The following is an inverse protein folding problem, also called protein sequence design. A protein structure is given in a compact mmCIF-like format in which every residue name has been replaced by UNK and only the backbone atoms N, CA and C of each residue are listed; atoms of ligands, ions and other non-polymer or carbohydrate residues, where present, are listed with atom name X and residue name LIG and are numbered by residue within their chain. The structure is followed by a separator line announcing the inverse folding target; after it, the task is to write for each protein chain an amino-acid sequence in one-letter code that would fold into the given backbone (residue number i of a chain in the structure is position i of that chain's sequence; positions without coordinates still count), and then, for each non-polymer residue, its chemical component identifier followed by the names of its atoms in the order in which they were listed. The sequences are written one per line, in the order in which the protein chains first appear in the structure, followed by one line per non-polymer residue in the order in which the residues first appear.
data_IF_090200283914
#
_entry.id   IF_090200283914
#
_cell.length_a   1.000
_cell.length_b   1.000
_cell.length_c   1.000
_cell.angle_alpha   90.00
_cell.angle_beta   90.00
_cell.angle_gamma   90.00
#
_symmetry.space_group_name_H-M   'P 1'
#
loop_
_entity.id
_entity.type
_entity.pdbx_description
1 polymer ?
#
# COMPACT_ATOMS: atom_id res chain seq x y z
N UNK A 1 4.38 0.45 25.55
CA UNK A 1 3.63 -0.73 25.18
C UNK A 1 3.70 -2.01 25.86
N UNK A 2 2.64 -2.77 25.83
CA UNK A 2 2.88 -4.03 26.70
C UNK A 2 3.50 -4.81 26.10
N UNK A 3 4.31 -5.31 26.59
CA UNK A 3 5.29 -6.76 26.35
C UNK A 3 4.27 -8.06 26.78
N UNK A 4 4.48 -8.61 25.48
CA UNK A 4 3.59 -10.13 25.68
C UNK A 4 4.40 -11.07 26.80
N UNK A 5 5.56 -10.79 26.78
CA UNK A 5 6.31 -12.15 27.19
C UNK A 5 7.37 -11.24 28.24
N UNK A 6 6.75 -11.51 29.59
CA UNK A 6 7.62 -10.95 30.87
C UNK A 6 8.81 -11.33 30.90
N UNK A 7 9.19 -12.67 30.64
CA UNK A 7 10.78 -12.74 30.86
C UNK A 7 11.36 -12.64 29.35
N UNK A 8 12.39 -11.57 29.32
CA UNK A 8 13.25 -10.75 28.25
C UNK A 8 14.62 -12.05 28.18
N UNK A 9 14.81 -13.15 29.55
CA UNK A 9 16.09 -13.96 28.86
C UNK A 9 15.53 -15.19 28.17
N UNK A 10 14.32 -15.37 28.32
CA UNK A 10 13.70 -16.88 26.84
C UNK A 10 13.86 -16.33 25.65
N UNK A 11 13.80 -17.13 24.53
CA UNK A 11 14.05 -17.44 23.32
C UNK A 11 13.21 -16.34 23.19
N UNK A 12 11.61 -16.57 23.24
CA UNK A 12 10.83 -15.56 23.05
C UNK A 12 10.82 -14.03 23.38
N UNK A 13 10.88 -14.14 24.52
CA UNK A 13 11.34 -12.95 24.72
C UNK A 13 12.39 -11.68 24.03
N UNK A 14 13.25 -12.35 23.92
CA UNK A 14 14.88 -12.13 22.59
C UNK A 14 13.73 -11.95 21.16
N UNK A 15 13.32 -12.50 20.90
CA UNK A 15 12.41 -12.31 19.69
C UNK A 15 11.14 -11.41 19.36
N UNK A 16 10.76 -11.22 20.87
CA UNK A 16 9.56 -10.21 21.08
C UNK A 16 10.32 -8.82 21.67
N UNK A 17 11.29 -8.71 22.06
CA UNK A 17 12.33 -7.19 22.01
C UNK A 17 13.15 -7.26 20.51
N UNK A 18 13.59 -7.66 20.15
CA UNK A 18 13.65 -7.56 18.32
C UNK A 18 12.85 -6.69 17.54
N UNK A 19 11.91 -7.80 17.50
CA UNK A 19 10.79 -7.31 17.02
C UNK A 19 10.18 -5.79 16.89
N UNK A 20 10.00 -5.44 18.98
CA UNK A 20 9.60 -4.49 18.70
C UNK A 20 10.98 -3.16 18.32
N UNK A 21 11.71 -3.57 18.73
CA UNK A 21 13.70 -2.77 18.49
C UNK A 21 13.31 -2.09 16.93
N UNK A 22 12.97 -3.06 16.07
CA UNK A 22 13.03 -2.91 14.53
C UNK A 22 11.18 -2.16 14.16
N UNK A 23 10.83 -2.27 15.13
CA UNK A 23 9.06 -1.41 14.94
C UNK A 23 9.27 -0.70 15.74
N UNK A 24 10.20 -0.16 16.39
CA UNK A 24 10.32 1.02 16.43
C UNK A 24 11.32 2.46 15.28
N UNK A 25 11.38 1.61 14.37
CA UNK A 25 12.01 2.60 13.37
C UNK A 25 10.38 2.86 12.25
N UNK A 26 10.54 3.61 11.72
CA UNK A 26 9.84 4.44 11.09
C UNK A 26 9.57 3.96 9.51
N UNK A 27 10.70 3.36 9.05
CA UNK A 27 10.71 2.36 7.70
C UNK A 27 10.13 0.68 7.92
N UNK A 28 10.52 0.10 9.34
CA UNK A 28 10.34 -1.03 9.36
C UNK A 28 8.25 -1.03 9.89
N UNK A 29 8.12 -0.12 10.66
CA UNK A 29 6.74 -0.05 10.43
C UNK A 29 5.85 -0.11 9.16
N UNK A 30 6.54 1.19 7.97
CA UNK A 30 5.77 1.36 6.97
C UNK A 30 6.39 0.34 5.88
N UNK A 31 7.47 -1.01 6.27
CA UNK A 31 7.29 -2.22 5.71
C UNK A 31 5.74 -3.56 6.13
N UNK A 32 6.18 -3.85 7.46
CA UNK A 32 4.84 -3.85 8.06
C UNK A 32 3.84 -4.09 7.61
N UNK A 33 3.19 -2.70 7.59
CA UNK A 33 1.73 -2.24 7.59
C UNK A 33 1.65 -2.32 6.42
N UNK A 34 2.51 -1.88 5.63
CA UNK A 34 2.41 -2.28 3.98
C UNK A 34 2.11 -3.63 3.55
N UNK A 35 3.27 -4.30 4.06
CA UNK A 35 2.53 -5.84 4.15
C UNK A 35 1.32 -6.25 4.37
N UNK A 36 1.04 -6.11 5.68
CA UNK A 36 -0.65 -5.77 6.20
C UNK A 36 -1.69 -5.86 4.95
N UNK A 37 -1.26 -4.60 4.59
CA UNK A 37 -2.24 -3.79 3.71
C UNK A 37 -2.41 -4.87 2.10
N UNK A 38 -1.00 -5.48 1.93
CA UNK A 38 -1.17 -6.42 0.86
C UNK A 38 -1.99 -7.58 1.11
N UNK A 39 -2.01 -8.25 2.13
CA UNK A 39 -2.81 -9.16 2.13
C UNK A 39 -4.36 -8.69 2.63
N UNK A 40 -4.41 -7.93 3.10
CA UNK A 40 -5.95 -7.60 3.25
C UNK A 40 -6.48 -7.12 1.61
N UNK A 41 -5.78 -6.72 1.25
CA UNK A 41 -5.98 -6.28 -0.47
C UNK A 41 -6.44 -7.83 -0.83
N UNK A 42 -5.64 -8.46 -1.06
CA UNK A 42 -5.31 -9.77 -1.68
C UNK A 42 -6.68 -10.61 -1.08
N UNK A 43 -7.23 -10.87 0.38
CA UNK A 43 -8.28 -11.08 0.71
C UNK A 43 -9.47 -10.22 0.53
N UNK A 44 -9.71 -8.91 0.27
CA UNK A 44 -10.42 -8.53 -0.14
C UNK A 44 -10.98 -8.82 -1.71
N UNK A 45 -9.70 -9.30 -2.42
CA UNK A 45 -10.23 -9.09 -3.91
C UNK A 45 -10.84 -10.86 -3.85
N UNK A 46 -10.27 -11.45 -2.89
CA UNK A 46 -10.85 -13.00 -3.31
C UNK A 46 -12.57 -13.16 -2.74
N UNK A 47 -12.78 -12.46 -1.51
CA UNK A 47 -13.76 -12.18 -1.04
C UNK A 47 -15.18 -11.26 -1.72
N UNK A 48 -14.74 -10.43 -2.30
CA UNK A 48 -15.67 -9.48 -3.60
C UNK A 48 -15.55 -10.39 -4.79
N UNK A 49 -14.89 -11.30 -4.82
CA UNK A 49 -15.17 -12.13 -6.62
C UNK A 49 -16.08 -13.00 -5.85
N UNK A 50 -15.81 -13.79 -5.01
CA UNK A 50 -16.65 -14.74 -4.22
C UNK A 50 -18.20 -14.13 -4.03
N UNK A 51 -18.49 -12.83 -3.74
CA UNK A 51 -19.59 -12.08 -3.77
C UNK A 51 -20.00 -12.15 -5.82
N UNK A 52 -19.31 -11.95 -6.15
CA UNK A 52 -19.57 -11.20 -7.61
C UNK A 52 -19.85 -13.06 -8.16
N UNK A 53 -19.28 -13.82 -7.89
CA UNK A 53 -19.54 -15.35 -8.28
C UNK A 53 -21.36 -15.58 -7.92
N UNK A 54 -21.35 -15.45 -6.16
CA UNK A 54 -22.58 -15.70 -5.96
C UNK A 54 -23.87 -15.32 -6.29
N UNK A 55 -23.76 -13.97 -6.61
CA UNK A 55 -24.25 -13.02 -7.07
C UNK A 55 -25.03 -13.43 -8.90
N UNK A 56 -24.43 -14.01 -9.25
CA UNK A 56 -24.37 -14.74 -10.87
C UNK A 56 -23.94 -13.52 -11.61
N UNK A 57 -22.85 -12.74 -11.40
CA UNK A 57 -22.60 -11.60 -11.82
C UNK A 57 -22.21 -11.60 -13.58
N UNK A 58 -23.20 -11.64 -14.08
CA UNK A 58 -23.58 -12.21 -15.15
C UNK A 58 -22.53 -11.91 -16.75
N UNK A 59 -21.59 -12.50 -16.28
CA UNK A 59 -20.57 -12.27 -18.08
C UNK A 59 -21.38 -12.40 -19.33
N UNK A 60 -22.62 -13.34 -19.18
CA UNK A 60 -23.27 -13.98 -20.37
C UNK A 60 -24.58 -13.05 -20.74
N UNK A 61 -25.19 -11.67 -20.06
CA UNK A 61 -25.73 -10.93 -19.96
C UNK A 61 -25.10 -9.59 -21.02
N UNK A 62 -23.65 -9.38 -20.28
CA UNK A 62 -23.08 -8.79 -21.13
C UNK A 62 -22.46 -8.95 -22.82
N UNK A 63 -22.16 -10.56 -22.92
CA UNK A 63 -22.22 -11.31 -24.14
C UNK A 63 -22.65 -11.18 -25.42
N UNK A 64 -23.78 -11.24 -24.45
CA UNK A 64 -25.40 -11.10 -25.78
C UNK A 64 -26.19 -9.83 -25.72
N UNK A 65 -25.19 -9.05 -25.28
CA UNK A 65 -25.87 -7.66 -25.24
C UNK A 65 -25.33 -6.80 -26.55
N UNK A 66 -26.37 -6.41 -27.09
CA UNK A 66 -26.16 -5.54 -28.71
C UNK A 66 -25.59 -4.11 -28.42
N UNK A 67 -25.31 -3.57 -27.00
CA UNK A 67 -24.66 -2.44 -26.83
C UNK A 67 -23.30 -2.90 -26.62
N UNK A 68 -22.05 -2.59 -27.61
CA UNK A 68 -21.05 -2.63 -27.68
C UNK A 68 -20.12 -2.56 -26.06
N UNK A 69 -20.49 -1.00 -25.86
CA UNK A 69 -20.03 -0.35 -24.94
C UNK A 69 -20.53 -1.32 -23.09
N UNK A 70 -21.82 -1.66 -23.14
CA UNK A 70 -21.99 -2.50 -22.30
C UNK A 70 -20.79 -3.78 -22.28
N UNK A 71 -20.60 -4.48 -23.24
CA UNK A 71 -19.84 -5.51 -23.45
C UNK A 71 -18.38 -5.27 -22.78
N UNK A 72 -17.92 -4.19 -23.20
CA UNK A 72 -16.71 -3.89 -23.06
C UNK A 72 -16.83 -3.56 -21.41
N UNK A 73 -17.44 -2.98 -21.10
CA UNK A 73 -17.24 -2.46 -19.23
C UNK A 73 -18.02 -4.09 -18.70
N UNK A 74 -18.88 -4.69 -18.96
CA UNK A 74 -18.99 -6.35 -18.15
C UNK A 74 -17.68 -7.00 -18.54
N UNK A 75 -17.14 -7.24 -19.53
CA UNK A 75 -16.29 -8.39 -19.56
C UNK A 75 -15.04 -8.25 -19.47
N UNK A 76 -14.57 -7.15 -19.71
CA UNK A 76 -13.27 -6.28 -19.81
C UNK A 76 -12.71 -6.13 -19.13
N UNK A 77 -13.08 -5.44 -18.09
CA UNK A 77 -12.92 -5.04 -16.50
C UNK A 77 -13.14 -6.26 -15.74
N UNK A 78 -11.55 -6.09 -14.62
CA UNK A 78 -11.88 -7.02 -13.48
C UNK A 78 -12.53 -6.08 -12.17
N UNK A 79 -13.86 -6.15 -12.67
CA UNK A 79 -14.81 -5.29 -11.44
C UNK A 79 -14.37 -5.50 -10.37
N UNK A 80 -14.28 -7.05 -9.68
CA UNK A 80 -13.88 -7.23 -8.13
C UNK A 80 -12.40 -6.54 -7.99
N UNK A 81 -11.59 -7.05 -8.64
CA UNK A 81 -10.16 -6.22 -8.51
C UNK A 81 -10.18 -4.89 -8.38
N UNK A 82 -10.77 -3.86 -9.62
CA UNK A 82 -11.40 -2.33 -8.93
C UNK A 82 -11.89 -2.29 -7.77
N UNK A 83 -13.01 -2.80 -7.13
CA UNK A 83 -13.83 -2.66 -6.09
C UNK A 83 -12.92 -2.90 -4.74
N UNK A 84 -12.54 -4.43 -5.09
CA UNK A 84 -11.38 -3.94 -3.63
C UNK A 84 -9.75 -3.16 -3.62
N UNK A 85 -9.74 -3.05 -4.93
CA UNK A 85 -8.54 -1.67 -4.73
C UNK A 85 -9.06 -0.34 -4.21
N UNK A 86 -10.40 0.18 -4.87
CA UNK A 86 -10.93 1.26 -4.15
C UNK A 86 -11.61 1.23 -2.62
N UNK A 87 -11.63 0.10 -1.95
CA UNK A 87 -11.65 0.31 -0.78
C UNK A 87 -10.62 -0.25 0.28
N UNK A 88 -9.56 -0.59 -0.51
CA UNK A 88 -8.05 -0.79 -0.13
C UNK A 88 -7.19 0.26 0.18
N UNK A 89 -7.48 1.65 -0.58
CA UNK A 89 -6.95 3.05 -0.61
C UNK A 89 -7.60 3.51 1.06
N UNK A 90 -8.24 3.63 1.12
CA UNK A 90 -8.79 4.48 2.56
C UNK A 90 -8.31 3.61 3.76
N UNK A 91 -7.84 1.67 3.75
CA UNK A 91 -7.22 1.06 4.84
C UNK A 91 -6.11 1.56 4.42
N UNK A 92 -5.32 1.47 3.43
CA UNK A 92 -3.74 1.63 3.55
C UNK A 92 -3.15 2.55 3.71
N UNK A 93 -4.13 3.87 3.12
CA UNK A 93 -3.71 5.12 4.00
C UNK A 93 -4.06 5.73 5.58
N UNK A 94 -5.11 4.83 5.86
CA UNK A 94 -5.29 5.12 7.24
C UNK A 94 -4.54 4.25 7.77
N UNK A 95 -3.84 3.34 7.83
CA UNK A 95 -2.82 2.37 8.39
C UNK A 95 -1.74 3.25 8.51
N UNK A 96 -1.15 3.56 7.50
CA UNK A 96 0.12 4.37 6.81
C UNK A 96 0.27 5.86 7.98
N UNK A 97 -0.78 6.54 7.56
CA UNK A 97 -1.00 7.40 8.43
C UNK A 97 -1.07 7.51 9.98
N UNK A 98 -1.72 6.43 10.55
CA UNK A 98 -2.02 6.35 12.27
C UNK A 98 -0.97 5.71 12.66
N UNK A 99 -0.22 4.30 11.67
CA UNK A 99 0.79 3.08 12.41
C UNK A 99 2.27 3.75 11.89
N UNK A 100 2.16 3.75 11.02
CA UNK A 100 3.49 3.82 10.19
C UNK A 100 4.32 5.36 10.35
N UNK A 101 3.01 6.43 9.72
CA UNK A 101 4.12 7.79 9.85
C UNK A 101 3.51 8.21 11.62
N UNK A 102 2.71 7.79 12.09
CA UNK A 102 1.86 8.60 13.27
C UNK A 102 1.52 9.97 12.97
N UNK A 103 0.72 9.66 11.98
CA UNK A 103 0.09 11.50 11.71
C UNK A 103 -1.13 11.46 12.06
N UNK A 104 -1.71 12.82 11.70
CA UNK A 104 -3.51 12.69 12.07
C UNK A 104 -4.03 12.24 11.00
N UNK A 105 -4.56 11.58 10.92
CA UNK A 105 -5.70 11.66 9.39
C UNK A 105 -6.46 13.18 9.20
N UNK A 106 -6.45 12.81 7.39
CA UNK A 106 -7.24 14.06 6.62
C UNK A 106 -7.92 13.63 5.90
N UNK A 107 -8.55 14.27 4.91
CA UNK A 107 -9.46 13.46 3.58
C UNK A 107 -8.42 14.12 2.87
N UNK A 108 -8.12 15.43 2.39
CA UNK A 108 -7.24 15.84 1.46
C UNK A 108 -6.04 14.98 1.13
N UNK A 109 -5.08 14.30 2.02
CA UNK A 109 -4.26 13.59 1.93
C UNK A 109 -4.90 12.03 1.18
N UNK A 110 -6.13 12.01 2.21
CA UNK A 110 -6.43 10.54 1.40
C UNK A 110 -6.54 10.48 0.09
N UNK A 111 -7.27 11.49 -0.33
CA UNK A 111 -7.31 11.80 -1.69
C UNK A 111 -6.35 11.66 -2.95
N UNK A 112 -4.82 12.33 -1.92
CA UNK A 112 -3.80 12.42 -2.95
C UNK A 112 -2.58 11.00 -3.13
N UNK A 113 -3.13 9.65 -1.85
CA UNK A 113 -2.98 8.80 -1.64
C UNK A 113 -2.85 7.72 -3.03
N UNK A 114 -3.79 7.91 -3.64
CA UNK A 114 -3.80 6.92 -5.00
C UNK A 114 -2.72 7.55 -6.30
N UNK A 115 -2.25 8.98 -5.86
CA UNK A 115 -1.25 9.14 -6.77
C UNK A 115 0.10 8.77 -6.36
N UNK A 116 0.65 8.31 -5.11
CA UNK A 116 1.53 7.37 -4.90
C UNK A 116 1.76 5.93 -5.80
N UNK A 117 0.29 5.47 -6.14
CA UNK A 117 0.18 4.24 -6.99
C UNK A 117 1.23 4.70 -8.70
N UNK A 118 1.01 5.76 -8.62
CA UNK A 118 1.96 6.21 -10.32
C UNK A 118 3.27 5.78 -10.49
N UNK A 119 4.00 6.66 -9.11
CA UNK A 119 5.83 6.17 -8.98
C UNK A 119 6.05 4.92 -8.96
N UNK A 120 5.25 3.75 -7.70
CA UNK A 120 5.26 2.70 -7.70
C UNK A 120 5.08 1.99 -8.92
N UNK A 121 4.60 2.17 -9.85
CA UNK A 121 4.06 1.30 -10.91
C UNK A 121 5.31 1.73 -11.78
N UNK A 122 5.92 2.67 -12.48
CA UNK A 122 7.10 2.93 -12.87
C UNK A 122 8.46 2.59 -12.13
N UNK A 123 8.17 2.45 -10.99
CA UNK A 123 9.33 2.00 -10.63
C UNK A 123 9.10 0.32 -10.72
N UNK A 124 8.18 -0.50 -10.42
CA UNK A 124 8.04 -1.80 -10.73
C UNK A 124 8.23 -2.11 -11.91
N UNK A 125 7.33 -1.20 -13.34
CA UNK A 125 7.83 -1.54 -14.46
C UNK A 125 9.82 -1.29 -14.63
N UNK A 126 10.31 -0.54 -14.00
CA UNK A 126 11.60 0.16 -14.50
C UNK A 126 12.67 -1.52 -13.80
N UNK A 127 12.14 -1.56 -12.75
CA UNK A 127 12.57 -3.06 -11.99
C UNK A 127 12.21 -4.48 -13.39
N UNK A 128 11.45 -5.02 -13.30
CA UNK A 128 11.11 -5.73 -14.32
C UNK A 128 12.30 -5.47 -15.69
N UNK A 129 12.08 -4.23 -16.18
CA UNK A 129 12.73 -4.21 -17.43
C UNK A 129 14.28 -4.55 -17.07
N UNK A 130 15.02 -3.74 -15.98
CA UNK A 130 16.38 -4.37 -15.28
C UNK A 130 16.69 -5.26 -15.44
N UNK A 131 15.79 -6.20 -14.21
CA UNK A 131 16.24 -7.42 -13.92
C UNK A 131 15.63 -8.56 -14.93
N UNK A 132 14.73 -8.43 -15.83
CA UNK A 132 14.52 -9.35 -16.39
C UNK A 132 15.13 -8.98 -18.09
N UNK A 133 14.91 -8.15 -18.90
CA UNK A 133 15.61 -7.87 -20.13
C UNK A 133 17.15 -7.87 -19.56
N UNK A 134 17.68 -6.80 -18.94
CA UNK A 134 19.05 -6.30 -18.44
C UNK A 134 20.07 -7.32 -18.16
N UNK A 135 19.26 -7.74 -17.03
CA UNK A 135 19.87 -9.11 -16.14
C UNK A 135 19.56 -10.53 -16.61
N UNK A 136 18.72 -10.77 -17.25
CA UNK A 136 18.14 -11.81 -18.03
C UNK A 136 18.17 -13.12 -16.60
N UNK A 137 17.57 -12.72 -15.78
CA UNK A 137 17.19 -13.07 -14.83
C UNK A 137 16.10 -14.15 -14.74
N UNK A 138 15.65 -14.86 -13.48
CA UNK A 138 14.36 -15.95 -14.15
C UNK A 138 13.06 -15.06 -13.79
N UNK A 139 12.34 -15.26 -14.85
CA UNK A 139 10.89 -14.22 -14.10
C UNK A 139 10.39 -14.59 -12.76
N UNK A 140 10.35 -15.95 -12.09
CA UNK A 140 9.86 -15.91 -10.58
C UNK A 140 10.81 -15.09 -9.66
N UNK A 141 12.02 -15.03 -9.98
CA UNK A 141 12.43 -14.32 -9.10
C UNK A 141 12.63 -12.54 -9.84
N UNK A 142 12.63 -12.30 -10.68
CA UNK A 142 12.35 -11.30 -11.00
C UNK A 142 10.96 -10.07 -10.71
N UNK A 143 9.45 -11.40 -11.02
CA UNK A 143 8.55 -10.43 -10.29
C UNK A 143 8.59 -10.61 -8.56
N UNK A 144 9.11 -10.93 -7.44
CA UNK A 144 9.24 -11.19 -6.31
C UNK A 144 10.58 -9.65 -6.05
N UNK A 145 11.62 -9.41 -6.92
CA UNK A 145 13.03 -8.42 -6.74
C UNK A 145 11.87 -7.15 -6.75
N UNK A 146 11.30 -7.13 -8.22
CA UNK A 146 10.36 -6.08 -8.46
C UNK A 146 9.03 -5.57 -7.66
N UNK A 147 9.07 -6.61 -7.35
CA UNK A 147 7.86 -6.00 -5.94
C UNK A 147 8.55 -5.41 -4.69
N UNK A 148 9.89 -5.72 -4.34
CA UNK A 148 10.87 -5.08 -3.31
C UNK A 148 11.58 -3.90 -3.49
N UNK A 149 11.86 -4.01 -4.83
CA UNK A 149 12.50 -2.61 -5.36
C UNK A 149 11.98 -1.58 -5.14
N UNK A 150 10.76 -1.10 -5.25
CA UNK A 150 10.49 -0.10 -5.37
C UNK A 150 10.26 0.47 -3.81
N UNK A 151 10.22 -0.13 -2.84
CA UNK A 151 9.94 0.14 -1.28
C UNK A 151 10.90 1.29 -0.57
N UNK A 152 11.70 1.11 -0.70
CA UNK A 152 12.71 2.10 -0.31
C UNK A 152 12.57 3.73 -0.68
N UNK A 153 11.78 3.62 -1.98
CA UNK A 153 12.03 4.86 -2.50
C UNK A 153 10.35 5.13 -2.34
N UNK A 154 9.72 4.54 -2.25
CA UNK A 154 7.88 4.69 -1.77
C UNK A 154 7.54 5.10 -0.44
N UNK A 155 8.77 4.38 0.26
CA UNK A 155 8.91 5.29 1.82
C UNK A 155 9.03 6.62 2.02
N UNK A 156 9.77 7.16 1.20
CA UNK A 156 9.50 8.90 0.78
C UNK A 156 8.87 9.51 0.15
N UNK A 157 8.32 8.69 -0.77
CA UNK A 157 7.02 9.51 -1.22
C UNK A 157 6.04 9.10 -0.80
N UNK A 158 5.65 8.06 0.38
CA UNK A 158 4.70 8.36 0.94
C UNK A 158 4.64 9.06 1.90
N UNK A 159 5.57 9.07 2.72
CA UNK A 159 5.89 9.79 3.64
C UNK A 159 5.83 11.34 3.50
N UNK A 160 6.00 11.54 2.22
CA UNK A 160 5.64 13.46 1.57
C UNK A 160 4.55 13.76 1.40
N UNK A 161 3.70 12.21 1.03
CA UNK A 161 2.31 12.53 0.59
C UNK A 161 1.26 12.14 2.36
N UNK A 162 1.82 11.81 2.83
CA UNK A 162 1.18 11.32 3.97
C UNK A 162 1.59 12.21 5.52
N UNK A 163 2.35 12.62 5.24
CA UNK A 163 3.22 14.01 6.28
C UNK A 163 2.83 14.82 5.88
N UNK A 164 2.05 15.92 6.77
CA UNK A 164 2.25 17.11 6.52
C UNK A 164 4.10 17.82 6.24
N UNK A 165 4.01 18.16 4.93
CA UNK A 165 5.20 19.31 5.03
C UNK A 165 4.76 20.28 6.28
N UNK A 166 6.27 20.09 6.53
CA UNK A 166 6.47 20.78 8.32
C UNK A 166 6.25 22.28 7.46
N UNK A 167 5.38 23.05 7.90
CA UNK A 167 4.92 24.50 8.09
C UNK A 167 6.50 24.76 8.79
N UNK A 168 7.31 25.25 8.27
CA UNK A 168 8.40 26.36 8.27
C UNK A 168 7.67 26.95 9.20
N UNK A 169 7.85 27.34 10.78
CA UNK A 169 7.06 28.03 11.57
C UNK A 169 7.92 29.73 11.48
N UNK A 170 6.73 30.57 11.02
CA UNK A 170 7.67 31.23 10.94
C UNK A 170 8.93 32.01 12.49
N UNK A 171 10.00 31.76 12.09
CA UNK A 171 11.19 32.44 12.86
C UNK A 171 11.12 33.38 12.13
N UNK A 172 10.00 34.73 12.05
CA UNK A 172 10.08 36.00 11.75
C UNK A 172 8.79 37.38 12.60
N UNK A 173 8.47 36.42 13.56
CA UNK A 173 7.33 37.52 14.54
C UNK A 173 7.96 37.83 15.50
N UNK A 174 9.37 37.20 15.92
CA UNK A 174 9.88 37.71 17.46
C UNK A 174 10.79 39.30 16.81
N UNK A 175 11.18 39.43 15.20
CA UNK A 175 11.94 40.60 15.27
C UNK A 175 11.17 42.01 15.14
N UNK A 176 9.77 42.16 15.00
CA UNK A 176 8.91 43.56 15.04
C UNK A 176 8.66 43.52 16.76
N UNK A 177 9.25 43.40 17.45
CA UNK A 177 8.91 43.60 19.13
C UNK A 177 10.03 44.45 19.71
N UNK A 178 11.32 44.46 19.15
CA UNK A 178 12.09 45.64 19.61
C UNK A 178 12.69 46.13 19.13
#
# INVERSE_FOLDING_TARGET
MNKIFKNEKSFFGKIEKFFWTCYSKEPLRFLFWGGINSLITILNTYWIRAIFVACEWNIKAFENSSNEMLVIIGNKFDWPFIIAFLIGIPIAYTTHALFSFKQKWSFVRLLRYPLSSIPNFILQLFAIWLLEVVLQLNPYLVYFLAAIFPLPVMFFINKILVSPLKKKKESKVESSKN
#
